data_IF_764009663644
#
_entry.id   IF_764009663644
#
_cell.length_a   1.000
_cell.length_b   1.000
_cell.length_c   1.000
_cell.angle_alpha   90.00
_cell.angle_beta   90.00
_cell.angle_gamma   90.00
#
_symmetry.space_group_name_H-M   'P 1'
#
loop_
_entity.id
_entity.type
_entity.pdbx_description
1 polymer ?
#
# COMPACT_ATOMS: atom_id res chain seq x y z
N UNK A 1 3.69 33.26 -11.84
CA UNK A 1 4.93 32.35 -11.75
C UNK A 1 5.03 31.31 -12.92
N UNK A 2 6.01 30.54 -13.76
CA UNK A 2 6.57 29.87 -14.50
C UNK A 2 6.95 29.11 -13.67
N UNK A 3 5.83 27.90 -13.25
CA UNK A 3 6.27 26.95 -12.16
C UNK A 3 6.81 25.63 -13.45
N UNK A 4 8.29 25.56 -13.44
CA UNK A 4 9.09 24.81 -14.72
C UNK A 4 8.36 23.60 -15.17
N UNK A 5 7.96 23.65 -16.10
CA UNK A 5 7.08 22.84 -16.92
C UNK A 5 7.50 20.99 -16.46
N UNK A 6 8.83 20.99 -15.82
CA UNK A 6 9.01 19.26 -15.00
C UNK A 6 8.44 19.56 -13.52
N UNK A 7 8.54 20.54 -12.99
CA UNK A 7 8.20 20.62 -11.78
C UNK A 7 6.32 19.82 -11.74
N UNK A 8 5.38 21.07 -12.81
CA UNK A 8 4.02 19.84 -12.80
C UNK A 8 4.03 18.26 -12.82
N UNK A 9 4.90 17.76 -13.60
CA UNK A 9 5.22 16.90 -13.82
C UNK A 9 5.54 15.93 -11.99
N UNK A 10 6.47 16.87 -11.68
CA UNK A 10 6.90 15.84 -10.36
C UNK A 10 5.30 16.21 -9.18
N UNK A 11 4.62 17.29 -9.55
CA UNK A 11 3.42 17.66 -8.12
C UNK A 11 2.58 16.60 -9.37
N UNK A 12 2.28 15.88 -10.36
CA UNK A 12 1.68 15.15 -10.63
C UNK A 12 1.78 13.84 -10.32
N UNK A 13 2.86 13.45 -10.18
CA UNK A 13 3.57 12.19 -9.49
C UNK A 13 2.88 11.87 -8.46
N UNK A 14 3.13 13.37 -7.51
CA UNK A 14 3.30 13.25 -5.78
C UNK A 14 1.68 13.14 -5.51
N UNK A 15 0.89 13.74 -6.24
CA UNK A 15 -0.41 13.56 -6.13
C UNK A 15 -1.28 12.42 -6.37
N UNK A 16 -0.60 11.28 -7.44
CA UNK A 16 -1.20 10.21 -7.93
C UNK A 16 -0.32 8.96 -6.54
N UNK A 17 0.55 9.16 -6.07
CA UNK A 17 0.92 8.73 -5.20
C UNK A 17 0.64 8.94 -3.59
N UNK A 18 0.14 9.76 -3.36
CA UNK A 18 -0.91 10.24 -2.58
C UNK A 18 -2.24 9.90 -2.78
N UNK A 19 -2.70 9.61 -3.36
CA UNK A 19 -4.00 8.98 -4.07
C UNK A 19 -4.28 7.29 -3.93
N UNK A 20 -3.29 6.91 -4.06
CA UNK A 20 -3.14 5.41 -4.22
C UNK A 20 -2.56 5.38 -2.67
N UNK A 21 -2.20 5.51 -1.99
CA UNK A 21 -1.79 5.69 -0.88
C UNK A 21 -2.99 5.75 0.36
N UNK A 22 -3.76 6.85 -0.10
CA UNK A 22 -5.14 7.15 0.77
C UNK A 22 -5.98 5.84 -0.02
N UNK A 23 -6.36 5.32 -1.03
CA UNK A 23 -7.25 4.48 -1.26
C UNK A 23 -6.77 3.29 -0.66
N UNK A 24 -5.75 3.01 -0.64
CA UNK A 24 -5.19 1.86 -0.24
C UNK A 24 -4.93 1.59 1.11
N UNK A 25 -5.41 2.44 2.38
CA UNK A 25 -5.50 2.62 3.55
C UNK A 25 -6.65 2.51 4.21
N UNK A 26 -7.55 3.43 3.22
CA UNK A 26 -8.71 4.04 3.80
C UNK A 26 -9.78 3.16 3.01
N UNK A 27 -9.72 2.94 2.02
CA UNK A 27 -10.83 2.78 0.91
C UNK A 27 -10.88 1.07 0.86
N UNK A 28 -9.52 0.97 0.60
CA UNK A 28 -9.34 -0.98 0.65
C UNK A 28 -9.08 -1.43 1.32
N UNK A 29 -8.78 -2.65 1.92
CA UNK A 29 -8.09 -3.04 2.93
C UNK A 29 -6.94 -3.91 2.01
N UNK A 30 -5.57 -3.16 3.22
CA UNK A 30 -5.15 -3.83 2.28
C UNK A 30 -4.38 -5.28 1.40
N UNK A 31 -5.07 -5.79 1.82
CA UNK A 31 -5.08 -7.73 1.19
C UNK A 31 -6.50 -7.26 -0.16
N UNK A 32 -6.62 -6.52 -0.69
CA UNK A 32 -7.63 -6.69 -2.00
C UNK A 32 -6.46 -6.05 -3.12
N UNK A 33 -5.17 -5.44 -2.62
CA UNK A 33 -3.86 -5.51 -3.44
C UNK A 33 -3.38 -6.14 -3.87
N UNK A 34 -3.44 -7.53 -2.85
CA UNK A 34 -2.96 -8.70 -3.54
C UNK A 34 -3.53 -9.19 -4.38
N UNK A 35 -5.41 -9.52 -4.51
CA UNK A 35 -6.33 -10.05 -5.11
C UNK A 35 -6.80 -9.56 -6.24
N UNK A 36 -6.59 -8.52 -6.53
CA UNK A 36 -6.92 -7.45 -8.01
C UNK A 36 -5.22 -6.80 -8.15
N UNK A 37 -4.54 -7.20 -8.97
CA UNK A 37 -3.26 -6.83 -9.92
C UNK A 37 -4.01 -5.62 -11.21
N UNK A 38 -5.67 -5.51 -11.09
CA UNK A 38 -5.91 -4.47 -12.15
C UNK A 38 -6.40 -3.33 -11.83
N UNK A 39 -6.27 -3.21 -10.06
CA UNK A 39 -6.92 -2.37 -9.02
C UNK A 39 -5.43 -0.92 -8.87
N UNK A 40 -4.30 -1.51 -9.72
CA UNK A 40 -2.80 -1.12 -9.44
C UNK A 40 -2.86 0.27 -11.24
N UNK A 41 -2.84 1.17 -10.41
CA UNK A 41 -3.04 2.70 -11.20
C UNK A 41 -1.87 2.83 -10.83
N UNK A 42 -0.65 3.01 -11.93
CA UNK A 42 0.86 3.52 -11.80
C UNK A 42 1.01 5.07 -11.88
N UNK A 43 1.56 5.26 -10.99
CA UNK A 43 1.70 6.77 -10.16
C UNK A 43 2.49 7.23 -11.20
N UNK A 44 3.55 7.20 -11.91
CA UNK A 44 4.91 7.62 -12.89
C UNK A 44 4.40 7.48 -13.94
N UNK A 45 3.74 6.61 -14.90
CA UNK A 45 3.38 6.40 -16.66
C UNK A 45 2.40 6.94 -16.63
N UNK A 46 1.19 7.28 -15.69
CA UNK A 46 -0.29 7.61 -15.60
C UNK A 46 0.12 9.28 -15.56
N UNK A 47 0.77 9.92 -14.88
CA UNK A 47 1.19 11.23 -14.50
C UNK A 47 1.84 11.91 -15.99
N UNK A 48 2.57 11.09 -16.41
CA UNK A 48 3.61 11.48 -17.50
C UNK A 48 2.29 11.30 -19.10
N UNK A 49 1.55 10.42 -18.97
CA UNK A 49 0.75 10.59 -20.20
C UNK A 49 -0.22 11.97 -20.32
N UNK A 50 -0.92 12.05 -18.37
CA UNK A 50 -1.55 12.99 -18.41
C UNK A 50 -0.42 14.36 -18.73
N UNK A 51 0.37 14.59 -18.25
CA UNK A 51 1.29 15.60 -19.01
C UNK A 51 1.05 15.94 -20.13
N UNK A 52 2.06 14.54 -20.70
CA UNK A 52 1.78 14.90 -22.35
C UNK A 52 0.71 15.18 -22.60
N UNK A 53 -0.24 14.45 -22.40
CA UNK A 53 -1.69 14.90 -23.00
C UNK A 53 -2.05 16.04 -23.28
N UNK A 54 -1.75 17.08 -21.68
CA UNK A 54 -1.74 18.69 -21.60
C UNK A 54 -1.44 18.97 -22.64
N UNK A 55 0.28 19.10 -22.42
CA UNK A 55 1.32 19.78 -23.27
C UNK A 55 1.86 19.45 -24.40
N UNK A 56 1.06 18.45 -25.02
CA UNK A 56 2.01 17.75 -26.46
C UNK A 56 1.99 19.46 -27.37
N UNK A 57 0.52 20.15 -27.62
CA UNK A 57 0.96 21.04 -28.69
C UNK A 57 1.88 22.24 -27.89
N UNK A 58 2.20 22.39 -26.91
CA UNK A 58 3.25 23.80 -26.30
C UNK A 58 4.00 23.46 -26.55
N UNK A 59 4.70 21.90 -26.05
CA UNK A 59 6.28 21.55 -26.27
C UNK A 59 6.63 20.78 -27.56
N UNK A 60 5.72 20.77 -28.61
CA UNK A 60 6.06 19.74 -29.49
C UNK A 60 6.24 21.13 -30.64
N UNK A 61 5.46 22.00 -30.21
CA UNK A 61 6.17 23.46 -31.05
C UNK A 61 7.17 24.17 -30.79
N UNK A 62 8.43 23.91 -29.53
CA UNK A 62 9.10 24.44 -29.61
C UNK A 62 10.65 24.34 -29.55
N UNK A 63 10.34 22.69 -29.89
CA UNK A 63 11.24 21.91 -30.34
C UNK A 63 12.31 21.70 -31.89
N UNK A 64 12.87 22.25 -32.88
CA UNK A 64 13.36 21.97 -34.07
C UNK A 64 13.28 20.89 -34.66
N UNK A 65 13.82 19.37 -33.95
CA UNK A 65 14.11 18.46 -33.91
C UNK A 65 12.86 17.16 -33.61
N UNK A 66 11.91 17.46 -34.23
CA UNK A 66 10.91 16.09 -34.01
C UNK A 66 11.41 14.67 -33.71
N UNK A 67 12.23 14.06 -34.00
CA UNK A 67 12.61 12.47 -34.32
C UNK A 67 13.47 12.65 -32.87
N UNK A 68 14.23 13.29 -31.95
CA UNK A 68 15.09 13.35 -31.29
C UNK A 68 14.43 13.72 -29.79
N UNK A 69 13.18 14.40 -30.26
CA UNK A 69 12.64 14.21 -28.68
C UNK A 69 11.77 13.47 -28.88
N UNK A 70 11.10 12.33 -29.15
CA UNK A 70 10.11 11.57 -29.56
C UNK A 70 11.47 10.29 -29.35
N UNK A 71 12.57 9.88 -29.53
CA UNK A 71 13.10 9.14 -28.59
C UNK A 71 13.50 9.15 -27.19
N UNK A 72 13.86 10.84 -26.96
CA UNK A 72 13.89 11.19 -25.44
C UNK A 72 12.82 10.71 -24.69
N UNK A 73 11.00 11.36 -24.97
CA UNK A 73 10.27 10.94 -24.90
C UNK A 73 10.40 9.57 -24.33
N UNK A 74 10.70 8.93 -25.57
CA UNK A 74 10.19 7.07 -24.92
C UNK A 74 11.26 6.37 -24.37
N UNK A 75 12.48 6.89 -24.40
CA UNK A 75 13.43 6.54 -23.55
C UNK A 75 12.69 6.98 -21.98
N UNK A 76 12.23 8.21 -21.69
CA UNK A 76 11.64 8.44 -20.52
C UNK A 76 10.56 7.95 -19.85
N UNK A 77 9.72 7.28 -21.21
CA UNK A 77 8.61 6.52 -20.59
C UNK A 77 8.82 5.35 -19.92
N UNK A 78 10.23 4.37 -21.06
CA UNK A 78 10.43 3.06 -20.29
C UNK A 78 11.08 3.34 -18.78
N UNK A 79 11.78 4.31 -18.51
CA UNK A 79 12.50 4.68 -17.06
C UNK A 79 11.68 4.72 -15.82
N UNK A 80 10.15 5.71 -16.29
CA UNK A 80 8.99 5.35 -15.53
C UNK A 80 8.37 4.29 -15.46
N UNK A 81 7.86 4.21 -16.00
CA UNK A 81 7.88 1.95 -16.35
C UNK A 81 8.80 1.37 -15.25
N UNK A 82 9.94 1.46 -15.43
CA UNK A 82 10.81 0.97 -14.14
C UNK A 82 10.32 1.66 -13.10
N UNK A 83 10.12 2.37 -12.68
CA UNK A 83 9.97 3.49 -11.47
C UNK A 83 8.21 2.77 -11.62
N UNK A 84 7.47 2.52 -11.89
CA UNK A 84 6.14 2.08 -11.69
C UNK A 84 6.14 0.29 -11.10
N UNK A 85 6.82 -0.49 -11.74
CA UNK A 85 7.36 -1.41 -11.39
C UNK A 85 8.06 -1.55 -9.57
N UNK A 86 8.92 -0.79 -9.55
CA UNK A 86 9.73 -0.77 -8.02
C UNK A 86 8.71 -0.51 -6.86
N UNK A 87 8.04 0.56 -7.68
CA UNK A 87 6.48 1.17 -6.29
C UNK A 87 5.87 0.39 -6.63
N UNK A 88 5.23 -0.87 -6.98
CA UNK A 88 4.10 -1.82 -7.21
C UNK A 88 5.27 -3.13 -6.22
N UNK A 89 6.40 -2.98 -6.55
CA UNK A 89 6.92 -3.94 -4.87
C UNK A 89 7.06 -3.60 -3.66
N UNK A 90 7.26 -2.58 -3.90
CA UNK A 90 7.37 -1.83 -2.38
C UNK A 90 6.03 -1.99 -1.45
N UNK A 91 5.00 -1.52 -2.62
CA UNK A 91 3.36 -1.68 -2.40
C UNK A 91 3.01 -2.49 -1.72
N UNK A 92 3.23 -3.82 -2.39
CA UNK A 92 3.21 -5.06 -2.43
C UNK A 92 3.73 -5.78 -1.18
N UNK A 93 5.00 -5.73 -0.50
CA UNK A 93 6.25 -5.61 0.38
C UNK A 93 5.07 -5.13 2.07
N UNK A 94 4.87 -3.88 1.83
CA UNK A 94 4.29 -2.49 2.69
C UNK A 94 3.07 -3.77 3.35
N UNK A 95 2.21 -4.12 2.35
CA UNK A 95 0.83 -4.76 2.69
C UNK A 95 0.99 -6.27 3.19
N UNK A 96 2.23 -6.49 2.57
CA UNK A 96 2.61 -8.02 3.20
C UNK A 96 2.67 -8.05 4.75
N UNK A 97 3.78 -7.08 5.09
CA UNK A 97 3.73 -6.73 6.30
C UNK A 97 3.04 -6.42 7.17
N UNK A 98 1.83 -5.60 6.75
CA UNK A 98 0.69 -5.08 7.47
C UNK A 98 -0.08 -6.25 7.97
N UNK A 99 -0.38 -7.36 6.59
CA UNK A 99 -1.24 -8.32 7.11
C UNK A 99 -0.64 -9.81 7.96
N UNK A 100 0.81 -10.04 7.84
CA UNK A 100 1.59 -10.74 8.83
C UNK A 100 1.71 -10.16 10.26
N UNK A 101 1.70 -8.51 10.61
CA UNK A 101 1.16 -8.43 11.55
C UNK A 101 -0.18 -8.19 12.15
N UNK A 102 -1.16 -8.21 11.18
CA UNK A 102 -2.04 -8.48 11.68
C UNK A 102 -3.14 -9.77 12.15
N UNK A 103 -2.39 -10.70 11.36
CA UNK A 103 -2.89 -12.12 11.30
C UNK A 103 -1.62 -12.79 12.75
N UNK A 104 -0.86 -12.53 12.83
CA UNK A 104 0.32 -12.95 13.92
C UNK A 104 -0.51 -12.23 15.39
N UNK A 105 -0.71 -11.04 15.59
CA UNK A 105 -1.65 -10.26 16.46
C UNK A 105 -2.92 -11.11 16.81
N UNK A 106 -4.02 -11.55 15.90
CA UNK A 106 -4.58 -12.19 15.91
C UNK A 106 -4.36 -13.67 16.62
N UNK A 107 -3.67 -14.17 16.16
CA UNK A 107 -2.83 -15.79 16.56
C UNK A 107 -2.73 -15.41 18.50
N UNK A 108 -2.04 -14.23 18.22
CA UNK A 108 -1.28 -14.49 19.68
C UNK A 108 -2.57 -13.91 20.67
N UNK A 109 -2.72 -12.93 20.49
CA UNK A 109 -4.93 -13.18 21.14
C UNK A 109 -5.15 -14.35 21.15
N UNK A 110 -5.65 -14.77 20.36
CA UNK A 110 -6.84 -16.04 20.59
C UNK A 110 -5.94 -17.22 21.08
N UNK A 111 -5.10 -17.15 21.25
CA UNK A 111 -3.28 -18.28 22.30
C UNK A 111 -3.94 -17.60 23.15
N UNK A 112 -3.43 -16.56 23.86
CA UNK A 112 -3.64 -15.65 25.25
C UNK A 112 -4.62 -15.72 25.70
N UNK A 113 -5.65 -15.70 24.73
CA UNK A 113 -7.15 -15.68 26.24
C UNK A 113 -7.09 -17.09 26.17
N UNK A 114 -7.38 -18.19 25.25
CA UNK A 114 -7.53 -19.35 25.73
C UNK A 114 -6.73 -20.04 26.68
N UNK A 115 -5.38 -19.85 26.57
CA UNK A 115 -4.28 -19.95 28.16
C UNK A 115 -5.32 -19.30 29.43
N UNK A 116 -5.14 -18.09 29.08
CA UNK A 116 -6.03 -17.53 30.36
C UNK A 116 -7.18 -18.36 30.85
N UNK A 117 -8.29 -18.35 30.16
CA UNK A 117 -9.48 -19.12 30.28
C UNK A 117 -9.52 -20.21 30.94
N UNK A 118 -8.34 -21.03 29.91
CA UNK A 118 -7.83 -22.49 30.97
C UNK A 118 -6.98 -22.54 32.31
N UNK A 119 -6.53 -21.40 32.64
CA UNK A 119 -5.47 -21.47 33.54
C UNK A 119 -6.61 -20.69 34.80
N UNK A 120 -7.23 -19.89 34.06
CA UNK A 120 -8.83 -19.04 35.37
C UNK A 120 -9.68 -20.18 35.60
N UNK A 121 -9.94 -21.15 34.42
CA UNK A 121 -10.82 -22.26 35.19
C UNK A 121 -10.45 -23.62 35.80
N UNK A 122 -9.33 -23.61 35.92
CA UNK A 122 -8.41 -24.72 37.20
C UNK A 122 -8.35 -23.87 38.69
N UNK A 123 -8.13 -23.02 38.49
CA UNK A 123 -8.23 -21.68 39.69
C UNK A 123 -10.02 -21.84 40.32
N UNK A 124 -11.42 -21.91 39.36
CA UNK A 124 -12.25 -22.28 39.83
C UNK A 124 -12.35 -23.60 40.29
N UNK A 125 -12.11 -24.64 39.68
CA UNK A 125 -12.28 -25.88 40.02
C UNK A 125 -11.86 -26.13 41.31
N UNK A 126 -10.53 -25.84 41.53
CA UNK A 126 -9.83 -26.27 42.97
C UNK A 126 -10.44 -25.25 43.82
N UNK A 127 -10.71 -23.94 43.99
CA UNK A 127 -11.85 -23.04 45.17
C UNK A 127 -13.30 -24.40 45.25
N UNK A 128 -13.99 -24.71 44.01
CA UNK A 128 -14.89 -25.84 44.68
C UNK A 128 -14.30 -27.10 45.31
N UNK A 129 -12.99 -27.16 44.95
CA UNK A 129 -12.72 -28.99 45.80
C UNK A 129 -12.39 -28.38 46.96
N UNK A 130 -11.62 -27.02 47.40
CA UNK A 130 -11.40 -27.03 48.54
C UNK A 130 -12.31 -26.67 49.24
N UNK A 131 -13.64 -25.76 48.89
CA UNK A 131 -14.78 -26.04 49.46
C UNK A 131 -15.52 -26.83 49.79
N UNK A 132 -15.55 -27.85 49.26
CA UNK A 132 -16.30 -29.09 49.48
C UNK A 132 -16.03 -29.92 50.23
N UNK A 133 -14.70 -30.06 50.82
CA UNK A 133 -13.79 -30.40 52.02
C UNK A 133 -13.47 -29.45 53.22
N UNK A 134 -14.00 -28.39 53.11
CA UNK A 134 -14.20 -27.55 54.43
C UNK A 134 -15.03 -27.76 55.05
N UNK A 135 -16.47 -28.34 54.75
CA UNK A 135 -17.54 -28.44 55.24
C UNK A 135 -18.25 -29.60 55.91
N UNK A 136 -17.18 -30.84 55.83
CA UNK A 136 -17.49 -32.07 56.37
C UNK A 136 -16.90 -32.22 57.80
N UNK A 137 -17.25 -31.65 58.58
CA UNK A 137 -17.25 -32.21 60.36
C UNK A 137 -18.45 -32.84 60.77
#
# INVERSE_FOLDING_TARGET
MHVSHWFQLMVMIARNIKDDILTNIFNRPPILIIFNPDAFNPPFTCAFNEYFNVTTTSIINEYSSVPMINYAIISLSVLLAGLDVIYSIIRILISTVFIGVFVGSLVFFGLWFMVTVARRWKLIVLMFQNNDFTGVW
#
